data_IF_312951378076
#
_entry.id   IF_312951378076
#
_cell.length_a   1.000
_cell.length_b   1.000
_cell.length_c   1.000
_cell.angle_alpha   90.00
_cell.angle_beta   90.00
_cell.angle_gamma   90.00
#
_symmetry.space_group_name_H-M   'P 1'
#
loop_
_entity.id
_entity.type
_entity.pdbx_description
1 polymer ?
#
# COMPACT_ATOMS: atom_id res chain seq x y z
N UNK A 1 14.92 78.51 51.33
CA UNK A 1 13.77 77.47 51.28
C UNK A 1 13.74 76.98 50.19
N UNK A 2 13.90 75.56 49.95
CA UNK A 2 14.30 74.51 48.53
C UNK A 2 12.90 74.15 48.06
N UNK A 3 12.83 74.58 46.98
CA UNK A 3 11.85 73.73 46.90
C UNK A 3 12.17 71.81 45.82
N UNK A 4 11.54 71.00 46.64
CA UNK A 4 11.92 69.67 45.85
C UNK A 4 10.80 69.46 44.94
N UNK A 5 11.39 69.02 43.77
CA UNK A 5 10.53 68.64 42.70
C UNK A 5 10.59 67.65 42.54
N UNK A 6 9.50 66.83 42.52
CA UNK A 6 9.19 65.04 42.42
C UNK A 6 8.82 65.10 40.97
N UNK A 7 9.98 64.16 40.69
CA UNK A 7 9.41 63.92 39.22
C UNK A 7 8.58 62.33 39.51
N UNK A 8 7.50 62.03 38.47
CA UNK A 8 6.43 60.86 38.65
C UNK A 8 7.21 60.57 37.64
N UNK A 9 7.45 59.24 37.44
CA UNK A 9 8.41 57.98 36.42
C UNK A 9 6.88 57.44 35.77
N UNK A 10 6.31 57.87 34.68
CA UNK A 10 5.19 56.98 34.40
C UNK A 10 5.99 55.54 33.78
N UNK A 11 6.10 54.43 34.03
CA UNK A 11 6.41 53.17 33.85
C UNK A 11 5.14 52.48 33.20
N UNK A 12 5.29 52.86 31.67
CA UNK A 12 4.25 51.93 30.91
C UNK A 12 5.24 50.23 30.88
N UNK A 13 4.48 49.48 31.34
CA UNK A 13 4.40 48.18 31.63
C UNK A 13 4.04 47.95 30.12
N UNK A 14 4.55 47.74 28.91
CA UNK A 14 4.59 46.89 27.67
C UNK A 14 4.05 45.59 27.94
N UNK A 15 2.72 45.06 27.91
CA UNK A 15 2.24 43.90 28.11
C UNK A 15 2.28 43.20 26.30
N UNK A 16 3.86 42.51 26.09
CA UNK A 16 3.85 41.85 25.07
C UNK A 16 2.71 40.60 25.28
N UNK A 17 1.41 40.55 24.18
CA UNK A 17 0.53 39.39 24.37
C UNK A 17 1.28 38.68 23.14
N UNK A 18 1.99 37.76 24.16
CA UNK A 18 2.52 36.35 23.32
C UNK A 18 0.98 35.40 23.32
N UNK A 19 1.14 35.43 22.30
CA UNK A 19 0.06 34.67 22.20
C UNK A 19 0.40 33.40 21.76
N UNK A 20 -0.44 32.27 22.78
CA UNK A 20 -0.05 31.10 22.53
C UNK A 20 -0.67 30.50 21.07
N UNK A 21 0.42 30.22 20.03
CA UNK A 21 -0.56 29.16 19.35
C UNK A 21 -0.64 28.09 19.61
N UNK A 22 -2.18 27.73 19.90
CA UNK A 22 -2.60 26.93 20.55
C UNK A 22 -2.13 25.46 19.31
N UNK A 23 -1.22 24.23 19.97
CA UNK A 23 -1.22 23.37 19.36
C UNK A 23 -1.75 23.01 18.37
N UNK A 24 -2.02 23.61 17.31
CA UNK A 24 -2.84 22.95 16.32
C UNK A 24 -2.41 21.43 15.84
N UNK A 25 -3.13 20.10 16.06
CA UNK A 25 -3.00 18.79 15.73
C UNK A 25 -2.22 18.83 13.97
N UNK A 26 -1.54 18.49 13.83
CA UNK A 26 -0.69 18.49 12.75
C UNK A 26 -1.83 17.41 11.72
N UNK A 27 -1.22 18.05 10.67
CA UNK A 27 -2.31 16.94 9.35
C UNK A 27 -1.53 16.04 9.07
N UNK A 28 -1.69 14.85 9.23
CA UNK A 28 -1.94 13.50 9.22
C UNK A 28 -2.33 13.10 7.65
N UNK A 29 -1.09 12.26 6.78
CA UNK A 29 -1.60 11.10 5.36
C UNK A 29 -1.88 10.24 6.11
N UNK A 30 -3.28 9.56 5.83
CA UNK A 30 -4.01 8.71 6.63
C UNK A 30 -4.80 7.89 4.89
N UNK A 31 -5.02 6.52 5.88
CA UNK A 31 -6.04 5.85 4.71
C UNK A 31 -5.19 5.65 3.52
N UNK A 32 -3.87 5.07 3.21
CA UNK A 32 -2.96 5.11 2.42
C UNK A 32 -3.55 3.84 1.31
N UNK A 33 -3.35 4.14 -0.30
CA UNK A 33 -3.80 3.23 -0.78
C UNK A 33 -2.62 3.18 -2.04
N UNK A 34 -2.56 1.80 -2.44
CA UNK A 34 -2.07 1.32 -4.18
C UNK A 34 -3.29 1.15 -4.70
N UNK A 35 -3.48 1.91 -6.06
CA UNK A 35 -4.24 1.52 -7.15
C UNK A 35 -5.15 1.35 -6.68
N UNK A 36 -5.65 2.39 -5.23
CA UNK A 36 -6.92 2.48 -4.52
C UNK A 36 -7.43 1.42 -3.56
N UNK A 37 -6.35 0.09 -3.82
CA UNK A 37 -6.69 -0.59 -2.76
C UNK A 37 -6.06 -0.60 -1.53
N UNK A 38 -6.22 -0.81 -0.62
CA UNK A 38 -5.63 -1.65 0.85
C UNK A 38 -4.65 -2.28 0.69
N UNK A 39 -3.23 -2.12 1.15
CA UNK A 39 -2.37 -3.11 0.88
C UNK A 39 -2.29 -4.80 0.28
N UNK A 40 -2.89 -4.04 -1.14
CA UNK A 40 -3.04 -5.01 -2.44
C UNK A 40 -1.77 -6.24 -2.61
N UNK A 41 -2.00 -7.13 -2.75
CA UNK A 41 -1.11 -8.09 -2.80
C UNK A 41 -1.32 -8.28 -5.12
N UNK A 42 -0.54 -8.39 -5.57
CA UNK A 42 -0.35 -8.96 -6.96
C UNK A 42 -0.74 -8.40 -8.12
N UNK A 43 -0.23 -6.78 -7.43
CA UNK A 43 -0.49 -5.72 -8.42
C UNK A 43 0.46 -6.05 -9.88
N UNK A 44 -0.34 -5.97 -11.25
CA UNK A 44 0.69 -6.12 -12.76
C UNK A 44 1.10 -4.58 -12.67
N UNK A 45 1.03 -3.60 -12.00
CA UNK A 45 1.68 -2.35 -12.44
C UNK A 45 2.72 -2.00 -12.36
N UNK A 46 3.69 -1.61 -13.26
CA UNK A 46 5.19 -1.11 -13.16
C UNK A 46 4.71 0.23 -12.34
N UNK A 47 4.21 0.92 -12.17
CA UNK A 47 4.06 2.60 -12.17
C UNK A 47 2.55 2.78 -11.34
N UNK A 48 2.67 2.30 -9.94
CA UNK A 48 1.56 2.15 -8.97
C UNK A 48 0.86 3.91 -8.47
N UNK A 49 -0.26 3.95 -8.98
CA UNK A 49 -1.11 5.16 -8.11
C UNK A 49 -1.09 5.15 -6.80
N UNK A 50 -0.86 6.30 -6.16
CA UNK A 50 -0.67 6.52 -4.36
C UNK A 50 -1.82 7.21 -4.27
N UNK A 51 -2.83 6.99 -3.14
CA UNK A 51 -3.33 8.05 -2.95
C UNK A 51 -3.85 7.89 -0.99
N UNK A 52 -3.84 8.56 -1.17
CA UNK A 52 -4.35 9.15 0.00
C UNK A 52 -5.50 9.97 1.41
N UNK A 53 -5.72 10.22 2.47
CA UNK A 53 -6.72 11.12 3.24
C UNK A 53 -5.90 12.02 4.25
N UNK A 54 -6.40 13.07 4.37
CA UNK A 54 -5.57 13.99 5.21
C UNK A 54 -6.86 13.72 6.73
N UNK A 55 -5.71 13.59 8.04
CA UNK A 55 -6.80 13.67 8.90
C UNK A 55 -5.99 14.81 9.74
N UNK A 56 -6.72 15.99 10.43
CA UNK A 56 -6.09 17.08 11.38
C UNK A 56 -7.11 17.83 11.49
N UNK A 57 -6.96 19.01 12.29
CA UNK A 57 -8.21 19.60 12.63
C UNK A 57 -8.16 21.38 12.11
N UNK A 58 -7.06 21.23 11.06
CA UNK A 58 -6.70 22.39 10.31
C UNK A 58 -7.88 22.98 9.53
N UNK A 59 -8.90 23.69 8.66
CA UNK A 59 -9.40 24.14 7.85
C UNK A 59 -8.88 24.56 6.93
N UNK A 60 -8.97 24.77 5.92
CA UNK A 60 -8.15 24.96 4.44
C UNK A 60 -6.87 24.77 4.35
N UNK A 61 -6.49 23.11 4.98
CA UNK A 61 -5.29 22.84 4.35
C UNK A 61 -5.22 22.46 2.86
N UNK A 62 -4.29 23.11 2.80
CA UNK A 62 -3.39 22.96 1.58
C UNK A 62 -2.69 21.93 1.11
N UNK A 63 -2.14 20.92 0.85
CA UNK A 63 -0.90 21.04 0.81
C UNK A 63 0.14 21.25 -0.58
N UNK A 64 1.38 22.11 -0.40
CA UNK A 64 2.27 22.77 -1.24
C UNK A 64 2.94 21.24 -1.93
N UNK A 65 3.42 20.34 -0.84
CA UNK A 65 4.15 19.29 -1.37
C UNK A 65 4.20 17.91 -0.66
N UNK A 66 4.09 16.77 -1.59
CA UNK A 66 4.05 15.77 -1.19
C UNK A 66 5.03 14.48 -1.90
N UNK A 67 5.88 13.77 -0.78
CA UNK A 67 6.69 13.03 -1.10
C UNK A 67 6.59 11.47 -0.64
N UNK A 68 6.67 10.72 -1.67
CA UNK A 68 6.30 10.03 -1.31
C UNK A 68 7.66 8.93 -1.16
N UNK A 69 8.03 7.91 -0.18
CA UNK A 69 9.06 7.05 -0.04
C UNK A 69 8.61 5.68 0.31
N UNK A 70 9.62 4.72 -0.98
CA UNK A 70 9.09 3.16 -0.88
C UNK A 70 10.28 2.63 -0.86
N UNK A 71 10.54 1.40 -0.48
CA UNK A 71 11.42 0.24 -0.40
C UNK A 71 11.05 -1.31 -0.12
N UNK A 72 11.58 -2.00 -0.20
CA UNK A 72 11.76 -3.45 0.04
C UNK A 72 11.58 -4.02 1.66
N UNK A 73 12.25 -2.54 2.52
CA UNK A 73 12.35 -2.59 3.54
C UNK A 73 11.35 -1.62 4.60
N UNK A 74 10.97 -1.22 5.36
CA UNK A 74 10.37 -0.77 6.18
C UNK A 74 11.36 0.39 6.50
N UNK A 75 12.35 0.20 6.92
CA UNK A 75 13.73 0.69 7.56
C UNK A 75 14.70 1.57 6.26
N UNK A 76 14.36 1.33 5.07
CA UNK A 76 15.01 1.45 4.16
C UNK A 76 14.09 1.99 2.59
N UNK A 77 13.51 3.35 2.94
CA UNK A 77 12.27 4.21 2.59
C UNK A 77 13.51 4.93 1.18
N UNK A 78 13.14 4.88 0.04
CA UNK A 78 13.79 5.71 -0.95
C UNK A 78 12.81 6.89 -1.37
N UNK A 79 13.20 7.91 -1.77
CA UNK A 79 12.26 8.71 -2.87
C UNK A 79 11.48 7.97 -3.99
N UNK A 80 10.50 7.93 -3.86
CA UNK A 80 10.05 7.44 -5.32
C UNK A 80 9.96 8.32 -6.69
N UNK A 81 10.61 7.73 -7.94
CA UNK A 81 10.44 8.82 -9.00
C UNK A 81 9.65 7.59 -10.29
N UNK A 82 9.47 8.11 -11.44
CA UNK A 82 9.03 7.85 -12.20
C UNK A 82 9.76 6.93 -12.64
N UNK A 83 11.02 7.27 -12.74
CA UNK A 83 12.21 6.02 -13.17
C UNK A 83 12.45 4.72 -12.64
N UNK A 84 11.25 4.55 -11.03
CA UNK A 84 11.73 3.14 -10.72
C UNK A 84 10.94 2.53 -11.24
N UNK A 85 12.00 0.99 -11.35
CA UNK A 85 11.45 0.04 -12.29
C UNK A 85 11.36 -0.90 -10.61
N UNK A 86 10.14 -1.47 -10.91
CA UNK A 86 9.68 -2.19 -9.84
C UNK A 86 9.87 -3.68 -9.87
N UNK A 87 10.62 -4.53 -9.18
CA UNK A 87 10.37 -6.25 -9.49
C UNK A 87 9.68 -6.28 -9.14
N UNK A 88 8.72 -7.80 -9.75
CA UNK A 88 8.16 -8.70 -9.95
C UNK A 88 8.19 -9.73 -8.48
N UNK A 89 7.06 -9.84 -7.95
CA UNK A 89 7.08 -10.92 -6.71
C UNK A 89 7.51 -10.22 -5.64
N UNK A 90 7.36 -8.77 -5.14
CA UNK A 90 8.08 -8.26 -4.13
C UNK A 90 7.00 -7.75 -3.33
N UNK A 91 7.11 -7.64 -1.85
CA UNK A 91 6.51 -6.57 -1.39
C UNK A 91 7.37 -5.29 -1.29
N UNK A 92 7.04 -4.04 -1.07
CA UNK A 92 7.14 -3.18 -1.03
C UNK A 92 6.56 -2.31 0.00
N UNK A 93 7.16 -1.50 0.78
CA UNK A 93 6.74 -0.20 1.72
C UNK A 93 6.67 0.42 1.13
N UNK A 94 5.96 1.83 1.67
CA UNK A 94 5.76 2.90 1.09
C UNK A 94 5.00 4.07 2.46
N UNK A 95 5.75 5.46 2.36
CA UNK A 95 4.84 6.21 2.99
C UNK A 95 5.00 7.56 2.29
N UNK A 96 4.17 8.48 3.14
CA UNK A 96 4.34 9.92 2.49
C UNK A 96 4.45 10.53 3.20
N UNK A 97 5.49 11.90 3.43
CA UNK A 97 5.62 13.51 3.97
C UNK A 97 4.59 14.00 3.22
N UNK A 98 4.40 14.90 3.66
CA UNK A 98 3.37 16.06 3.36
C UNK A 98 4.13 17.48 3.90
N UNK A 99 3.59 18.46 3.14
CA UNK A 99 4.26 19.96 3.35
C UNK A 99 2.88 20.73 3.46
N UNK A 100 2.55 21.97 4.33
CA UNK A 100 1.51 22.68 4.32
C UNK A 100 1.81 24.14 3.12
N UNK A 101 0.90 24.92 3.02
CA UNK A 101 1.05 25.66 2.33
C UNK A 101 2.06 26.89 2.80
N UNK A 102 2.34 26.87 3.61
CA UNK A 102 3.83 27.85 4.41
C UNK A 102 5.32 27.14 4.03
N UNK A 103 5.00 25.79 3.68
CA UNK A 103 6.12 25.29 3.22
C UNK A 103 6.55 24.33 4.69
N UNK A 104 5.76 24.18 5.57
CA UNK A 104 6.07 23.58 6.59
C UNK A 104 5.75 21.97 6.39
N UNK A 105 6.60 21.17 7.01
CA UNK A 105 6.44 19.67 7.16
C UNK A 105 5.35 19.57 8.35
N UNK A 106 4.54 18.76 7.49
CA UNK A 106 3.28 18.31 8.09
C UNK A 106 3.75 17.48 9.36
N UNK A 107 3.04 15.75 8.59
CA UNK A 107 3.55 14.58 9.87
C UNK A 107 3.74 13.88 8.32
N UNK A 108 4.84 12.38 8.61
CA UNK A 108 4.56 11.11 7.71
C UNK A 108 3.76 10.68 8.06
N UNK A 109 3.23 9.92 7.24
CA UNK A 109 2.06 8.13 7.49
C UNK A 109 2.65 7.72 8.01
N UNK A 110 2.21 6.59 8.62
CA UNK A 110 2.49 5.44 9.20
C UNK A 110 2.59 4.76 7.58
N UNK A 111 3.61 3.61 7.68
CA UNK A 111 3.90 3.26 6.33
C UNK A 111 2.87 1.68 5.84
N UNK A 112 2.55 1.73 4.18
CA UNK A 112 1.63 1.26 4.30
C UNK A 112 2.35 -0.08 3.20
N UNK A 113 1.85 -0.90 2.71
CA UNK A 113 2.46 -2.25 2.09
C UNK A 113 1.63 -2.44 0.77
N UNK A 114 2.37 -2.55 -0.47
CA UNK A 114 1.55 -3.24 -1.79
C UNK A 114 2.96 -4.65 -2.06
N UNK A 115 2.11 -5.63 -2.77
CA UNK A 115 3.13 -6.61 -3.51
C UNK A 115 2.96 -6.77 -4.82
N UNK A 116 3.82 -6.49 -6.00
CA UNK A 116 4.14 -6.56 -7.07
C UNK A 116 3.66 -8.00 -7.34
N UNK A 117 2.58 -8.37 -9.03
CA UNK A 117 2.49 -9.45 -9.32
C UNK A 117 3.55 -10.11 -10.44
N UNK A 118 3.18 -10.96 -11.16
CA UNK A 118 3.68 -11.33 -12.77
C UNK A 118 3.54 -10.37 -13.48
N UNK A 119 5.13 -9.74 -13.81
CA UNK A 119 4.65 -9.10 -14.73
C UNK A 119 4.81 -9.26 -16.30
N UNK A 120 5.26 -10.50 -16.99
CA UNK A 120 5.63 -11.39 -17.91
C UNK A 120 5.54 -12.54 -17.66
N UNK A 121 5.42 -13.46 -18.64
CA UNK A 121 5.00 -14.55 -18.88
C UNK A 121 5.74 -15.34 -18.43
N UNK A 122 7.24 -15.35 -18.77
CA UNK A 122 8.37 -15.99 -18.20
C UNK A 122 8.74 -15.58 -16.46
N UNK A 123 8.26 -15.12 -15.69
CA UNK A 123 7.82 -15.02 -14.61
C UNK A 123 7.18 -16.19 -14.27
N UNK A 124 6.41 -16.73 -14.56
CA UNK A 124 6.09 -18.50 -14.52
C UNK A 124 6.79 -19.00 -13.98
N UNK A 125 7.28 -20.12 -13.09
CA UNK A 125 7.87 -21.47 -12.89
C UNK A 125 6.90 -22.12 -13.73
N UNK A 126 5.53 -22.34 -13.27
CA UNK A 126 4.18 -23.50 -13.21
C UNK A 126 3.83 -23.84 -15.03
N UNK A 127 3.31 -25.04 -15.12
CA UNK A 127 2.75 -25.30 -16.59
C UNK A 127 1.49 -25.51 -16.22
N UNK A 128 0.73 -25.24 -17.69
CA UNK A 128 0.16 -25.51 -18.08
C UNK A 128 -0.94 -27.32 -17.58
N UNK A 129 -1.64 -27.61 -16.89
CA UNK A 129 -1.89 -29.24 -16.59
C UNK A 129 -3.46 -29.16 -16.84
N UNK A 130 -3.90 -30.27 -17.59
CA UNK A 130 -5.39 -30.38 -17.79
C UNK A 130 -5.47 -32.28 -17.34
N UNK A 131 -6.34 -32.53 -17.70
CA UNK A 131 -6.63 -33.88 -17.16
C UNK A 131 -6.40 -34.95 -18.76
N UNK A 132 -6.48 -36.31 -18.63
CA UNK A 132 -6.72 -36.89 -20.10
C UNK A 132 -7.74 -37.45 -20.81
N UNK A 133 -9.36 -36.60 -19.95
CA UNK A 133 -10.04 -36.95 -20.39
C UNK A 133 -10.66 -36.39 -21.66
N UNK A 134 -11.34 -37.02 -22.56
CA UNK A 134 -11.75 -35.50 -24.12
C UNK A 134 -12.56 -34.74 -23.44
N UNK A 135 -13.11 -33.56 -24.54
CA UNK A 135 -13.76 -32.70 -24.75
C UNK A 135 -14.96 -32.85 -23.81
N UNK A 136 -16.10 -34.28 -24.46
CA UNK A 136 -17.08 -34.74 -23.89
C UNK A 136 -17.51 -34.81 -22.37
N UNK A 137 -16.17 -35.09 -21.57
CA UNK A 137 -16.41 -35.43 -20.52
C UNK A 137 -16.54 -33.99 -19.51
N UNK A 138 -17.52 -33.90 -18.78
CA UNK A 138 -18.08 -32.66 -18.15
C UNK A 138 -18.15 -32.63 -16.58
N UNK A 139 -17.77 -33.28 -15.92
CA UNK A 139 -16.91 -33.40 -14.55
C UNK A 139 -15.63 -32.53 -14.27
N UNK A 140 -16.21 -31.66 -13.63
CA UNK A 140 -14.81 -30.87 -13.67
C UNK A 140 -13.43 -31.69 -12.95
N UNK A 141 -12.34 -31.50 -13.41
CA UNK A 141 -11.11 -32.14 -13.03
C UNK A 141 -10.42 -31.57 -11.95
N UNK A 142 -10.22 -32.81 -10.85
CA UNK A 142 -9.45 -32.52 -9.67
C UNK A 142 -7.99 -32.74 -9.92
N UNK A 143 -7.05 -31.86 -9.58
CA UNK A 143 -5.99 -32.05 -9.34
C UNK A 143 -5.26 -31.77 -7.69
N UNK A 144 -4.39 -32.86 -7.49
CA UNK A 144 -4.20 -32.90 -6.09
C UNK A 144 -2.36 -33.16 -6.23
N UNK A 145 -1.76 -32.05 -5.36
CA UNK A 145 -0.02 -32.53 -5.37
C UNK A 145 0.05 -32.28 -3.61
N UNK A 146 0.85 -33.44 -3.00
CA UNK A 146 1.55 -33.40 -2.08
C UNK A 146 2.97 -33.00 -1.93
N UNK A 147 3.20 -31.97 -1.11
CA UNK A 147 4.70 -31.47 -1.28
C UNK A 147 5.25 -31.77 0.80
N UNK A 148 6.40 -31.35 0.93
CA UNK A 148 6.78 -31.05 2.00
C UNK A 148 7.89 -30.10 2.11
N UNK A 149 7.51 -29.01 3.16
CA UNK A 149 8.45 -27.46 3.67
C UNK A 149 9.73 -28.00 4.03
N UNK A 150 10.60 -27.71 3.53
CA UNK A 150 11.72 -28.23 4.64
C UNK A 150 12.37 -26.96 5.66
N UNK A 151 11.64 -25.53 5.30
CA UNK A 151 11.51 -24.60 6.12
C UNK A 151 10.47 -23.82 6.97
N UNK A 152 10.35 -23.27 7.96
CA UNK A 152 9.29 -22.48 8.54
C UNK A 152 8.82 -21.29 7.96
N UNK A 153 7.73 -20.80 7.78
CA UNK A 153 7.13 -20.36 6.21
C UNK A 153 7.14 -19.19 6.86
N UNK A 154 7.63 -17.80 6.48
CA UNK A 154 7.57 -16.66 6.95
C UNK A 154 6.26 -15.88 6.26
N UNK A 155 6.46 -16.10 4.69
CA UNK A 155 5.60 -15.90 3.74
C UNK A 155 5.01 -16.91 2.69
N UNK A 156 3.84 -16.83 3.01
CA UNK A 156 3.77 -17.85 1.47
C UNK A 156 2.84 -17.04 0.39
N UNK A 157 2.71 -17.15 -0.55
CA UNK A 157 1.87 -16.93 -1.86
C UNK A 157 1.36 -18.08 -3.33
N UNK A 158 0.31 -18.04 -3.16
CA UNK A 158 0.08 -18.80 -4.31
C UNK A 158 -0.73 -18.43 -5.55
N UNK A 159 0.19 -18.22 -6.69
CA UNK A 159 -0.71 -17.74 -8.13
C UNK A 159 -1.73 -18.93 -8.61
N UNK A 160 -2.72 -18.49 -9.37
CA UNK A 160 -3.61 -19.49 -10.02
C UNK A 160 -4.23 -18.95 -10.87
N UNK A 161 -3.96 -19.76 -12.11
CA UNK A 161 -4.25 -19.15 -13.26
C UNK A 161 -5.20 -20.35 -14.00
N UNK A 162 -6.22 -19.89 -14.32
CA UNK A 162 -7.15 -21.08 -14.76
C UNK A 162 -7.91 -20.55 -16.28
N UNK A 163 -8.16 -21.15 -17.40
CA UNK A 163 -9.11 -20.87 -18.64
C UNK A 163 -10.39 -21.83 -18.29
N UNK A 164 -10.62 -21.10 -17.23
CA UNK A 164 -12.14 -21.57 -16.46
C UNK A 164 -12.04 -20.79 -14.93
N UNK A 165 -13.00 -21.51 -14.49
CA UNK A 165 -12.65 -21.33 -12.90
C UNK A 165 -12.22 -22.41 -12.02
N UNK A 166 -11.83 -22.58 -10.94
CA UNK A 166 -10.88 -22.86 -9.88
C UNK A 166 -11.52 -22.81 -8.54
N UNK A 167 -11.78 -23.94 -7.63
CA UNK A 167 -11.29 -24.14 -6.13
C UNK A 167 -9.66 -24.53 -5.81
N UNK A 168 -9.22 -23.39 -5.01
CA UNK A 168 -8.05 -23.88 -4.26
C UNK A 168 -8.13 -24.10 -3.00
N UNK A 169 -7.79 -25.56 -2.83
CA UNK A 169 -7.38 -26.18 -0.91
C UNK A 169 -6.32 -26.06 -0.87
N UNK A 170 -6.07 -26.14 0.63
CA UNK A 170 -4.54 -25.85 0.74
C UNK A 170 -5.05 -27.33 2.29
N UNK A 171 -4.26 -28.12 2.51
CA UNK A 171 -4.91 -29.01 3.78
C UNK A 171 -5.92 -29.15 3.95
N UNK A 172 -6.82 -29.82 2.71
CA UNK A 172 -8.61 -29.58 3.03
C UNK A 172 -9.01 -27.97 3.63
N UNK A 173 -8.55 -27.09 3.31
CA UNK A 173 -9.09 -26.07 3.74
C UNK A 173 -9.28 -25.26 2.16
N UNK A 174 -10.14 -24.50 1.79
CA UNK A 174 -10.30 -23.68 0.95
C UNK A 174 -9.84 -22.22 1.21
N UNK A 175 -9.21 -21.83 -0.32
CA UNK A 175 -8.67 -21.02 -0.05
C UNK A 175 -9.08 -19.87 -0.79
N UNK A 176 -9.22 -18.38 -0.33
CA UNK A 176 -9.73 -17.55 -0.99
C UNK A 176 -11.22 -17.04 -0.56
N UNK A 177 -11.57 -15.99 -1.12
CA UNK A 177 -13.59 -16.24 -0.72
C UNK A 177 -14.32 -15.84 -1.65
N UNK A 178 -13.52 -15.36 -2.80
CA UNK A 178 -14.18 -15.68 -4.18
C UNK A 178 -14.81 -16.67 -4.50
N UNK A 179 -15.84 -17.17 -5.45
CA UNK A 179 -16.56 -18.29 -5.85
C UNK A 179 -15.93 -18.60 -7.54
N UNK A 180 -16.17 -17.66 -8.29
CA UNK A 180 -16.29 -17.30 -9.58
C UNK A 180 -14.18 -16.52 -9.97
N UNK A 181 -13.04 -17.62 -9.47
CA UNK A 181 -11.88 -17.07 -9.91
C UNK A 181 -11.41 -17.78 -10.67
N UNK A 182 -10.07 -17.05 -11.49
CA UNK A 182 -10.33 -15.86 -11.90
C UNK A 182 -11.48 -15.33 -13.07
N UNK A 183 -11.32 -13.90 -13.01
CA UNK A 183 -12.83 -13.46 -13.93
C UNK A 183 -12.64 -14.08 -15.36
N UNK A 184 -14.17 -13.80 -15.99
CA UNK A 184 -14.51 -15.02 -16.99
C UNK A 184 -13.33 -13.73 -18.27
N UNK A 185 -13.04 -14.52 -19.64
CA UNK A 185 -11.97 -13.52 -20.58
C UNK A 185 -12.54 -15.04 -21.38
N UNK A 186 -11.88 -14.00 -23.04
CA UNK A 186 -11.39 -14.62 -23.67
C UNK A 186 -9.95 -15.57 -23.86
N UNK A 187 -9.76 -16.78 -23.67
CA UNK A 187 -8.67 -17.68 -22.57
C UNK A 187 -7.85 -17.43 -24.31
N UNK A 188 -8.28 -17.52 -24.94
CA UNK A 188 -6.97 -17.31 -26.27
C UNK A 188 -6.37 -15.64 -26.45
N UNK A 189 -7.01 -14.84 -25.75
CA UNK A 189 -6.01 -13.89 -26.01
C UNK A 189 -5.82 -13.34 -24.81
N UNK A 190 -6.43 -13.78 -23.38
CA UNK A 190 -5.91 -13.03 -22.05
C UNK A 190 -6.67 -14.61 -20.75
N UNK A 191 -5.97 -14.85 -20.63
CA UNK A 191 -6.01 -15.30 -18.89
C UNK A 191 -5.41 -14.43 -18.16
N UNK A 192 -6.55 -14.35 -17.04
CA UNK A 192 -6.21 -13.43 -15.57
C UNK A 192 -5.54 -14.55 -14.75
N UNK A 193 -5.16 -14.25 -14.19
CA UNK A 193 -4.97 -15.32 -12.66
C UNK A 193 -5.10 -14.32 -11.26
N UNK A 194 -5.10 -15.02 -10.05
CA UNK A 194 -5.26 -14.89 -8.91
C UNK A 194 -3.98 -14.86 -7.80
N UNK A 195 -4.08 -13.79 -6.95
CA UNK A 195 -2.68 -14.20 -6.09
C UNK A 195 -3.37 -14.37 -4.78
N UNK A 196 -3.17 -15.50 -4.09
CA UNK A 196 -3.78 -15.36 -3.06
C UNK A 196 -2.56 -15.63 -1.49
N UNK A 197 -3.15 -14.89 -0.47
CA UNK A 197 -1.80 -14.86 0.60
C UNK A 197 -2.08 -16.54 1.62
N UNK A 198 -1.29 -17.46 0.90
CA UNK A 198 -1.30 -18.44 2.19
C UNK A 198 -0.20 -19.07 3.21
N UNK A 199 0.15 -17.61 3.92
CA UNK A 199 1.40 -17.69 4.92
C UNK A 199 0.72 -18.60 6.40
N UNK A 200 -1.17 -18.53 6.17
CA UNK A 200 -1.58 -19.40 7.78
C UNK A 200 -1.99 -20.70 7.54
#
# INVERSE_FOLDING_TARGET
MVKKNTLLICSLAFFSLMGCKGKNELTVPVNLRTEYLREPIGLDTKSPRFTWEYKGSEKNFLASRSEIRIGTSPDNLQPYTDNMTLEPHTRYYWNVTVWDQDGDICETSETATFETAKFKSSDWSGKWITDSHDKEFEPAPMFRKAFTLGKEIEEARVYVAAAGYYDLFINGKRVGENYLDPGYTHFDKRILYVTHDVTS
#
